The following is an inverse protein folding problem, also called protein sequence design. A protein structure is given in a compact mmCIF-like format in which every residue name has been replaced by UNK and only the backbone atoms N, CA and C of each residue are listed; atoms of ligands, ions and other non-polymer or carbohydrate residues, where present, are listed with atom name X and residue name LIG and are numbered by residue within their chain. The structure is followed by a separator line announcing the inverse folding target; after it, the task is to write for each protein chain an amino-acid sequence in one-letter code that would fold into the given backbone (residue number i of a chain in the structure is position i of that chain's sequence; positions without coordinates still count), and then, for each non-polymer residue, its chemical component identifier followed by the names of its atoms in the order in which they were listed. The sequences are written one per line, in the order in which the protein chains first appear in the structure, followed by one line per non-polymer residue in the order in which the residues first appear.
data_IF_693219503202
#
_entry.id   IF_693219503202
#
_cell.length_a   1.000
_cell.length_b   1.000
_cell.length_c   1.000
_cell.angle_alpha   90.00
_cell.angle_beta   90.00
_cell.angle_gamma   90.00
#
_symmetry.space_group_name_H-M   'P 1'
#
loop_
_entity.id
_entity.type
_entity.pdbx_description
1 polymer ?
#
# COMPACT_ATOMS: atom_id res chain seq x y z
N UNK A 1 4.49 7.11 3.81
CA UNK A 1 3.98 5.91 5.28
C UNK A 1 5.70 5.40 5.77
N UNK A 2 6.79 6.16 5.31
CA UNK A 2 7.94 5.54 5.68
C UNK A 2 8.22 5.25 7.28
N UNK A 3 8.39 6.52 7.64
CA UNK A 3 8.09 6.58 9.07
C UNK A 3 7.78 6.02 10.43
N UNK A 4 6.58 5.30 9.98
CA UNK A 4 5.64 4.45 10.80
C UNK A 4 6.39 3.63 11.46
N UNK A 5 6.37 3.68 12.61
CA UNK A 5 6.97 2.53 13.84
C UNK A 5 5.73 1.93 14.19
N UNK A 6 5.77 0.17 13.64
CA UNK A 6 5.27 -0.70 13.50
C UNK A 6 5.00 -1.24 15.10
N UNK A 7 4.23 -1.51 15.89
CA UNK A 7 3.86 -2.01 16.94
C UNK A 7 3.69 -3.74 17.03
N UNK A 8 3.67 -4.02 18.18
CA UNK A 8 3.10 -5.71 17.78
C UNK A 8 1.84 -6.15 17.86
N UNK A 9 1.25 -6.66 16.45
CA UNK A 9 0.09 -7.16 15.97
C UNK A 9 -0.61 -6.52 14.78
N UNK A 10 0.53 -5.26 14.69
CA UNK A 10 0.42 -4.19 13.28
C UNK A 10 0.44 -5.05 11.86
N UNK A 11 -0.61 -5.01 11.33
CA UNK A 11 -0.19 -5.39 9.49
C UNK A 11 0.43 -4.19 9.01
N UNK A 12 1.61 -4.14 8.54
CA UNK A 12 1.82 -3.06 7.47
C UNK A 12 2.01 -3.64 5.98
N UNK A 13 2.05 -2.99 4.66
CA UNK A 13 2.65 -3.51 3.50
C UNK A 13 2.89 -2.37 2.74
N UNK A 14 2.39 -2.55 1.83
CA UNK A 14 3.25 -1.64 0.39
C UNK A 14 2.10 -0.28 0.28
N UNK A 15 2.50 0.68 1.15
CA UNK A 15 1.69 1.95 1.24
C UNK A 15 0.42 2.14 1.59
N UNK A 16 0.22 1.20 2.65
CA UNK A 16 -0.94 0.38 3.37
C UNK A 16 -0.46 0.31 5.06
N UNK A 17 -1.85 0.73 5.79
CA UNK A 17 -1.13 -0.45 7.15
C UNK A 17 -2.58 -0.33 7.69
N UNK A 18 -2.77 -1.61 9.27
CA UNK A 18 -3.72 -1.82 9.60
C UNK A 18 -3.02 -1.76 11.44
N UNK A 19 -3.59 -0.86 11.90
CA UNK A 19 -3.36 -1.02 13.37
C UNK A 19 -4.43 -2.56 14.14
N UNK A 20 -3.18 -2.78 15.12
CA UNK A 20 -3.99 -3.67 16.29
C UNK A 20 -4.82 -2.91 17.43
N UNK A 21 -6.30 -3.18 17.13
CA UNK A 21 -7.22 -2.71 18.19
C UNK A 21 -7.36 -3.47 19.01
N UNK A 22 -6.77 -4.67 19.15
CA UNK A 22 -6.97 -5.65 20.25
C UNK A 22 -7.11 -4.97 21.26
N UNK A 23 -8.31 -4.87 22.28
CA UNK A 23 -8.37 -4.37 23.93
C UNK A 23 -8.43 -2.73 23.39
N UNK A 24 -8.67 -2.19 22.65
CA UNK A 24 -9.21 -0.91 22.28
C UNK A 24 -10.55 -0.81 21.56
N UNK A 25 -11.27 0.29 22.17
CA UNK A 25 -12.40 0.35 21.68
C UNK A 25 -12.68 0.71 20.14
N UNK A 26 -11.86 0.45 19.17
CA UNK A 26 -11.72 1.16 17.97
C UNK A 26 -12.22 -0.04 16.86
N UNK A 27 -12.94 0.29 15.82
CA UNK A 27 -13.19 -0.47 14.95
C UNK A 27 -11.80 -0.61 14.14
N UNK A 28 -11.61 -1.90 13.61
CA UNK A 28 -10.24 -2.35 12.99
C UNK A 28 -10.63 -1.24 11.32
N UNK A 29 -9.53 -0.90 10.69
CA UNK A 29 -9.36 -0.04 9.93
C UNK A 29 -8.32 -0.12 9.42
N UNK A 30 -8.24 0.06 7.41
CA UNK A 30 -6.99 0.26 7.38
C UNK A 30 -6.64 1.67 6.92
N UNK A 31 -5.56 1.76 6.99
CA UNK A 31 -4.81 3.77 6.49
C UNK A 31 -4.22 3.13 5.64
N UNK A 32 -4.65 4.15 4.02
CA UNK A 32 -3.81 3.95 2.96
C UNK A 32 -3.14 5.53 2.97
N UNK A 33 -1.92 5.30 2.32
CA UNK A 33 -1.35 6.73 1.38
C UNK A 33 -2.23 6.85 0.33
N UNK A 34 -2.89 7.77 0.72
CA UNK A 34 -4.03 8.10 -0.97
C UNK A 34 -3.02 9.12 -2.14
N UNK A 35 -1.91 9.55 -1.70
CA UNK A 35 -1.36 10.51 -3.05
C UNK A 35 -0.15 9.28 -3.34
N UNK A 36 0.15 8.61 -2.48
CA UNK A 36 1.22 7.25 -3.25
C UNK A 36 -0.36 6.42 -3.95
N UNK A 37 -1.31 6.23 -4.13
CA UNK A 37 -2.03 4.98 -4.85
C UNK A 37 -2.50 5.89 -5.82
N UNK A 38 -2.93 7.02 -5.66
CA UNK A 38 -3.66 7.63 -6.81
C UNK A 38 -2.30 7.71 -8.13
N UNK A 39 -0.99 8.05 -7.44
CA UNK A 39 0.11 8.38 -8.38
C UNK A 39 0.38 7.12 -8.98
N UNK A 40 0.27 5.96 -8.38
CA UNK A 40 0.00 4.14 -8.97
C UNK A 40 -0.62 4.16 -9.53
N UNK A 41 -1.94 4.77 -9.37
CA UNK A 41 -2.75 4.64 -10.83
C UNK A 41 -2.48 5.33 -11.88
N UNK A 42 -3.04 6.38 -11.27
CA UNK A 42 -2.62 7.23 -12.78
C UNK A 42 -1.42 7.11 -13.52
N UNK A 43 -0.11 6.72 -13.02
CA UNK A 43 0.97 6.09 -13.99
C UNK A 43 0.55 5.13 -15.10
N UNK A 44 -0.09 3.99 -14.37
CA UNK A 44 -0.55 2.86 -14.74
C UNK A 44 -1.74 3.10 -15.59
N UNK A 45 -2.28 4.37 -15.72
CA UNK A 45 -2.99 4.62 -16.91
C UNK A 45 -2.50 5.56 -18.16
N UNK A 46 -1.62 5.98 -17.78
CA UNK A 46 -0.66 6.82 -18.65
C UNK A 46 0.18 6.09 -19.34
N UNK A 47 0.64 4.48 -19.01
CA UNK A 47 1.29 3.63 -19.50
C UNK A 47 0.53 3.25 -20.62
N UNK A 48 1.79 3.24 -21.91
CA UNK A 48 0.75 3.25 -23.10
C UNK A 48 0.47 1.40 -23.24
N UNK A 49 -0.71 1.10 -23.96
CA UNK A 49 -1.66 -0.25 -24.09
C UNK A 49 -0.33 -1.32 -24.55
N UNK A 50 -0.51 -2.11 -23.73
CA UNK A 50 0.53 -3.11 -24.09
C UNK A 50 1.69 -3.16 -23.40
N UNK A 51 2.64 -2.28 -22.83
CA UNK A 51 3.58 -2.41 -22.10
C UNK A 51 3.61 -2.39 -20.28
N UNK A 52 4.20 -3.20 -20.17
CA UNK A 52 4.50 -3.82 -18.96
C UNK A 52 3.91 -2.99 -17.95
N UNK A 53 2.90 -3.05 -16.75
CA UNK A 53 1.90 -2.36 -15.97
C UNK A 53 0.88 -1.75 -16.22
N UNK A 54 0.47 -1.52 -17.53
CA UNK A 54 -0.52 -1.36 -18.39
C UNK A 54 -1.54 -1.00 -17.49
N UNK A 55 -2.54 -0.56 -17.22
CA UNK A 55 -4.12 -0.31 -16.51
C UNK A 55 -4.55 0.10 -17.91
N UNK A 56 -5.59 -0.30 -18.96
CA UNK A 56 -6.54 -0.16 -19.63
C UNK A 56 -7.67 -0.65 -19.54
N UNK A 57 -8.70 0.55 -20.50
CA UNK A 57 -9.91 0.32 -20.43
C UNK A 57 -9.98 -0.63 -21.58
N UNK A 58 -11.45 -2.05 -21.52
CA UNK A 58 -12.11 -2.34 -22.56
C UNK A 58 -12.85 -1.80 -23.62
N UNK A 59 -13.21 -2.33 -24.86
CA UNK A 59 -13.58 -1.86 -25.66
C UNK A 59 -13.00 -0.90 -26.62
N UNK A 60 -13.63 -0.22 -27.73
CA UNK A 60 -13.10 0.52 -28.31
C UNK A 60 -13.81 1.80 -28.62
N UNK A 61 -15.44 1.91 -28.15
CA UNK A 61 -16.01 3.01 -28.49
C UNK A 61 -15.63 4.22 -27.01
N UNK A 62 -15.39 5.58 -27.29
CA UNK A 62 -15.07 6.37 -25.97
C UNK A 62 -16.43 7.18 -25.14
N UNK A 63 -17.67 6.52 -26.34
CA UNK A 63 -18.80 7.68 -25.42
C UNK A 63 -19.09 6.45 -24.52
N UNK A 64 -18.86 5.13 -24.22
CA UNK A 64 -19.01 3.86 -23.04
C UNK A 64 -18.04 4.52 -21.64
N UNK A 65 -17.03 5.14 -21.97
CA UNK A 65 -16.05 5.63 -21.30
C UNK A 65 -16.27 7.05 -20.82
N UNK A 66 -17.21 7.68 -21.26
CA UNK A 66 -17.03 9.15 -20.89
C UNK A 66 -17.02 9.58 -19.11
N UNK A 67 -18.18 9.07 -19.10
CA UNK A 67 -18.47 9.14 -17.05
C UNK A 67 -17.39 8.39 -17.00
N UNK A 68 -16.44 7.95 -16.99
CA UNK A 68 -15.50 6.98 -16.03
C UNK A 68 -14.25 7.65 -16.29
N UNK A 69 -14.31 8.69 -17.55
CA UNK A 69 -13.17 9.78 -17.49
C UNK A 69 -13.48 11.15 -16.60
N UNK A 70 -14.38 11.28 -16.83
CA UNK A 70 -14.88 12.22 -16.15
C UNK A 70 -14.68 12.68 -14.61
N UNK A 71 -14.92 11.17 -13.99
CA UNK A 71 -14.50 11.05 -12.48
C UNK A 71 -12.70 10.77 -12.02
N UNK A 72 -12.31 9.84 -13.46
CA UNK A 72 -11.05 9.84 -13.07
C UNK A 72 -10.06 11.03 -13.42
N UNK A 73 -10.71 11.71 -14.30
CA UNK A 73 -9.35 13.38 -14.38
C UNK A 73 -10.40 14.28 -13.46
N UNK A 74 -11.38 14.04 -12.58
CA UNK A 74 -12.16 15.24 -11.40
C UNK A 74 -10.62 15.66 -10.68
N UNK A 75 -9.80 15.07 -10.63
CA UNK A 75 -8.35 15.49 -9.45
C UNK A 75 -7.20 16.09 -10.14
N UNK A 76 -6.26 16.79 -9.98
CA UNK A 76 -5.00 16.70 -11.06
C UNK A 76 -4.02 16.59 -9.76
N UNK A 77 -3.12 16.27 -10.22
CA UNK A 77 -1.82 15.66 -9.33
C UNK A 77 -0.66 17.54 -9.13
N UNK A 78 -0.45 17.89 -8.09
CA UNK A 78 0.88 18.12 -7.93
C UNK A 78 2.41 17.94 -7.34
N UNK A 79 3.31 18.36 -7.96
CA UNK A 79 4.74 17.69 -7.23
C UNK A 79 4.93 18.97 -6.29
N UNK A 80 5.51 18.75 -4.91
CA UNK A 80 5.32 18.62 -3.87
C UNK A 80 6.53 18.48 -3.32
N UNK A 81 7.82 19.05 -3.09
CA UNK A 81 8.48 18.98 -2.20
C UNK A 81 9.39 19.52 -0.96
N UNK A 82 9.15 18.32 -0.14
CA UNK A 82 8.80 18.76 1.38
C UNK A 82 9.67 18.03 2.05
N UNK A 83 10.65 18.65 3.30
CA UNK A 83 11.54 17.67 3.92
C UNK A 83 12.43 16.53 3.27
N UNK A 84 12.49 17.02 1.95
CA UNK A 84 13.61 16.12 0.85
C UNK A 84 12.60 14.78 0.21
N UNK A 85 11.64 14.76 0.33
CA UNK A 85 10.92 14.09 -0.02
C UNK A 85 9.64 14.06 -1.12
N UNK A 86 10.07 14.02 -2.22
CA UNK A 86 9.20 14.34 -3.71
C UNK A 86 7.40 13.02 -3.52
N UNK A 87 6.55 14.10 -3.39
CA UNK A 87 5.01 13.47 -3.27
C UNK A 87 4.42 14.42 -3.87
N UNK A 88 3.52 13.84 -5.12
CA UNK A 88 2.35 13.91 -5.99
C UNK A 88 1.03 13.72 -5.05
N UNK A 89 0.60 15.60 -4.76
CA UNK A 89 -0.41 15.80 -3.86
C UNK A 89 -1.48 16.20 -4.92
N UNK A 90 -2.40 15.65 -4.67
CA UNK A 90 -3.61 15.35 -5.41
C UNK A 90 -4.93 16.12 -4.74
N UNK A 91 -5.78 17.09 -5.42
CA UNK A 91 -6.13 17.94 -5.33
C UNK A 91 -7.40 17.97 -6.06
N UNK A 92 -8.77 18.10 -6.05
CA UNK A 92 -9.87 18.32 -6.86
C UNK A 92 -10.01 19.54 -7.15
N UNK A 93 -10.08 19.11 -8.72
CA UNK A 93 -10.34 20.45 -9.66
C UNK A 93 -11.88 21.31 -9.53
N UNK A 94 -11.89 22.85 -9.22
CA UNK A 94 -12.94 23.44 -8.90
C UNK A 94 -13.63 22.97 -9.85
N UNK A 95 -14.32 22.58 -10.94
CA UNK A 95 -15.19 22.41 -12.00
C UNK A 95 -15.78 21.25 -11.34
N UNK A 96 -15.20 20.24 -11.36
CA UNK A 96 -15.76 19.13 -10.71
C UNK A 96 -16.10 18.33 -9.40
N UNK A 97 -17.31 18.04 -9.03
CA UNK A 97 -17.61 18.18 -8.13
C UNK A 97 -18.28 15.89 -7.74
N UNK A 98 -17.57 15.36 -8.67
CA UNK A 98 -17.61 13.74 -8.48
C UNK A 98 -16.39 13.01 -8.72
N UNK A 99 -15.71 12.29 -7.46
CA UNK A 99 -14.36 11.47 -8.05
C UNK A 99 -14.38 10.19 -7.29
N UNK A 100 -15.91 9.48 -7.08
CA UNK A 100 -16.29 8.69 -6.56
C UNK A 100 -15.46 7.27 -7.02
N UNK A 101 -15.75 7.09 -8.19
CA UNK A 101 -15.04 6.36 -8.65
C UNK A 101 -14.02 6.24 -9.21
N UNK A 102 -13.12 7.61 -9.10
CA UNK A 102 -11.44 7.54 -9.06
C UNK A 102 -11.10 7.23 -7.63
N UNK A 103 -11.84 7.25 -6.78
CA UNK A 103 -11.52 6.79 -5.51
C UNK A 103 -12.16 5.46 -4.83
N UNK A 104 -12.37 4.79 -5.76
CA UNK A 104 -12.76 3.52 -5.46
C UNK A 104 -11.86 2.82 -6.58
N UNK A 105 -11.57 2.74 -7.51
CA UNK A 105 -10.52 1.95 -8.03
C UNK A 105 -8.87 2.14 -7.32
N UNK A 106 -8.77 3.33 -7.20
CA UNK A 106 -7.64 3.57 -6.19
C UNK A 106 -7.59 2.85 -5.07
N UNK A 107 -8.92 2.89 -4.05
CA UNK A 107 -9.18 1.40 -2.67
C UNK A 107 -8.96 -0.08 -3.57
N UNK A 108 -9.68 0.08 -5.28
CA UNK A 108 -9.42 -1.58 -5.18
C UNK A 108 -8.10 -1.72 -5.26
N UNK A 109 -7.22 -0.83 -5.88
CA UNK A 109 -5.54 -0.82 -6.23
C UNK A 109 -4.91 -1.27 -4.36
N UNK A 110 -5.40 -0.66 -3.71
CA UNK A 110 -4.81 -0.63 -2.13
C UNK A 110 -5.28 -1.89 -1.77
N UNK A 111 -6.29 -2.43 -1.70
CA UNK A 111 -7.39 -3.60 -1.26
C UNK A 111 -6.25 -4.82 -2.07
N UNK A 112 -6.25 -4.91 -3.22
CA UNK A 112 -5.57 -5.92 -3.88
C UNK A 112 -3.82 -6.10 -3.71
N UNK A 113 -3.46 -5.02 -3.05
CA UNK A 113 -2.32 -4.78 -2.78
C UNK A 113 -2.08 -6.17 -0.90
N UNK A 114 -3.30 -5.33 -0.31
CA UNK A 114 -3.46 -5.69 0.90
C UNK A 114 -3.76 -7.64 1.25
N UNK A 115 -4.02 -8.03 -0.50
CA UNK A 115 -4.01 -9.68 -0.83
C UNK A 115 -3.31 -10.18 -1.51
N UNK A 116 -2.07 -9.05 -1.79
CA UNK A 116 -0.65 -9.71 -1.89
C UNK A 116 -0.75 -9.74 -3.63
N UNK A 117 -1.52 -9.10 -4.16
CA UNK A 117 -1.17 -8.53 -5.55
C UNK A 117 -0.52 -7.59 -6.00
N UNK A 118 1.06 -7.47 -6.85
CA UNK A 118 2.00 -6.83 -7.13
C UNK A 118 2.34 -6.93 -7.93
N UNK A 119 2.72 -6.08 -8.78
CA UNK A 119 3.56 -5.94 -9.90
C UNK A 119 5.06 -6.15 -9.43
N UNK A 120 6.02 -6.54 -10.42
CA UNK A 120 6.95 -7.22 -10.17
C UNK A 120 8.27 -5.87 -10.11
N UNK A 121 7.42 -5.10 -10.44
CA UNK A 121 8.13 -3.59 -9.86
C UNK A 121 8.24 -3.01 -8.46
N UNK A 122 6.89 -3.48 -8.01
CA UNK A 122 6.25 -2.55 -6.62
C UNK A 122 6.56 -3.70 -5.95
N UNK A 123 6.88 -5.16 -6.28
CA UNK A 123 7.38 -6.28 -5.25
C UNK A 123 9.00 -5.49 -5.02
N UNK A 124 9.09 -5.20 -4.00
CA UNK A 124 10.08 -5.35 -3.03
C UNK A 124 9.89 -6.69 -2.86
N UNK A 125 10.79 -7.88 -3.10
CA UNK A 125 10.39 -9.01 -2.58
C UNK A 125 10.98 -8.34 -0.76
N UNK A 126 9.69 -8.73 -0.13
CA UNK A 126 9.75 -8.96 0.76
C UNK A 126 10.85 -9.92 0.59
N UNK A 127 12.52 -9.77 1.03
CA UNK A 127 12.96 -10.59 1.13
C UNK A 127 12.96 -11.15 2.68
N UNK A 128 11.45 -11.84 2.57
CA UNK A 128 11.03 -12.33 4.00
C UNK A 128 12.18 -12.85 4.91
N UNK A 129 12.64 -12.32 6.28
CA UNK A 129 13.53 -12.58 7.03
C UNK A 129 13.62 -14.22 7.23
N UNK A 130 14.78 -14.90 6.40
CA UNK A 130 14.34 -16.37 6.54
C UNK A 130 13.91 -16.84 7.69
N UNK A 131 12.64 -17.35 7.49
CA UNK A 131 11.90 -17.71 9.01
C UNK A 131 12.87 -18.03 10.30
N UNK A 132 12.66 -17.71 10.97
CA UNK A 132 13.32 -17.69 12.14
C UNK A 132 13.79 -19.54 12.34
N UNK A 133 14.59 -20.11 12.56
CA UNK A 133 14.51 -21.61 12.81
C UNK A 133 13.90 -21.87 14.20
N UNK A 134 12.63 -22.77 13.91
CA UNK A 134 12.01 -23.21 14.94
C UNK A 134 12.67 -23.22 16.14
N UNK A 135 12.46 -22.09 17.25
CA UNK A 135 13.42 -21.93 18.31
C UNK A 135 12.72 -23.43 19.42
N UNK A 136 13.18 -24.36 19.60
CA UNK A 136 12.80 -25.71 20.31
C UNK A 136 13.13 -24.64 22.25
N UNK A 137 12.17 -25.19 22.37
CA UNK A 137 11.86 -24.59 24.05
C UNK A 137 12.91 -25.72 24.94
N UNK A 138 13.46 -26.88 24.29
CA UNK A 138 14.79 -27.51 24.82
C UNK A 138 16.13 -26.94 24.70
N UNK A 139 15.99 -26.41 23.32
CA UNK A 139 17.68 -25.59 23.30
C UNK A 139 17.64 -24.49 24.20
N UNK A 140 16.43 -23.70 24.50
CA UNK A 140 16.15 -22.50 25.30
C UNK A 140 16.33 -22.63 27.05
N UNK A 141 16.18 -24.02 27.18
CA UNK A 141 16.30 -24.13 28.36
C UNK A 141 17.79 -24.53 28.97
N UNK A 142 18.24 -25.11 28.06
CA UNK A 142 19.69 -25.91 27.91
C UNK A 142 20.86 -24.85 28.07
N UNK A 143 20.74 -23.87 27.33
CA UNK A 143 21.42 -22.52 26.83
C UNK A 143 21.01 -21.64 28.38
N UNK A 144 20.11 -21.83 29.34
CA UNK A 144 19.83 -21.07 30.81
C UNK A 144 20.25 -21.56 31.11
N UNK A 145 20.45 -22.81 31.40
CA UNK A 145 21.27 -23.71 32.62
C UNK A 145 22.60 -23.68 32.19
N UNK A 146 23.45 -23.37 31.07
CA UNK A 146 24.67 -23.69 30.99
C UNK A 146 25.48 -22.16 31.36
N UNK A 147 24.68 -20.95 30.68
CA UNK A 147 24.54 -19.28 31.23
C UNK A 147 25.08 -19.76 33.11
N UNK A 148 24.16 -20.39 33.23
CA UNK A 148 23.63 -20.18 34.89
C UNK A 148 24.61 -20.91 35.94
N UNK A 149 25.82 -21.85 35.10
CA UNK A 149 27.11 -22.79 35.38
C UNK A 149 28.12 -22.42 35.54
N UNK A 150 27.91 -21.29 34.08
CA UNK A 150 29.17 -19.81 33.93
C UNK A 150 29.41 -18.55 34.60
N UNK A 151 28.07 -18.82 35.36
CA UNK A 151 28.27 -17.44 36.31
C UNK A 151 28.35 -17.81 38.16
N UNK A 152 29.62 -19.28 38.47
CA UNK A 152 29.50 -19.68 39.71
C UNK A 152 30.78 -19.99 39.38
#
# INVERSE_FOLDING_TARGET
MDEYKKQHGDRVGHHWRQPNTRGKRAIPCVVVDVNYWKSFVAQRLSVKAGDRGSLTLWGKDPRAHKLLAQHLTAEYSTRVEANGHTVNEWAPRADTKENHWWDCLVGNAAAASMLGCALSETSAKAAGKPRAAPISMAALQQERRAKRQASL
#
